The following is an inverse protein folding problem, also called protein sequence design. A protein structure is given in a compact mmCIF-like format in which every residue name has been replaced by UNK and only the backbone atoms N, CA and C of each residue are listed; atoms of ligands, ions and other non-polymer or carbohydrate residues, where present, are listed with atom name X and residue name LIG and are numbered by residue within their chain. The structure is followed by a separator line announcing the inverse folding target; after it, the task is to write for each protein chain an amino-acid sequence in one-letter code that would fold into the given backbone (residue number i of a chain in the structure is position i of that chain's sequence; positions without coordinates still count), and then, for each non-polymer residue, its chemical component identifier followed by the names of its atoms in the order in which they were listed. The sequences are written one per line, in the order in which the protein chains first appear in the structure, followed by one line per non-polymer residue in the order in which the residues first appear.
data_IF_635079006743
#
_entry.id   IF_635079006743
#
_cell.length_a   1.000
_cell.length_b   1.000
_cell.length_c   1.000
_cell.angle_alpha   90.00
_cell.angle_beta   90.00
_cell.angle_gamma   90.00
#
_symmetry.space_group_name_H-M   'P 1'
#
loop_
_entity.id
_entity.type
_entity.pdbx_description
1 polymer ?
#
# COMPACT_ATOMS: atom_id res chain seq x y z
N UNK A 1 2.82 -20.19 11.72
CA UNK A 1 1.38 -19.90 11.57
C UNK A 1 0.83 -19.63 10.36
N UNK A 2 -0.10 -20.36 9.62
CA UNK A 2 -0.90 -20.15 8.28
C UNK A 2 -2.45 -19.85 8.94
N UNK A 3 -2.72 -19.17 8.51
CA UNK A 3 -4.00 -19.17 7.99
C UNK A 3 -4.66 -18.88 9.64
N UNK A 4 -3.89 -18.84 10.68
CA UNK A 4 -4.31 -18.79 12.18
C UNK A 4 -4.20 -20.53 12.45
N UNK A 5 -3.84 -21.22 11.47
CA UNK A 5 -3.53 -22.31 11.98
C UNK A 5 -1.87 -23.24 12.15
N UNK A 6 -1.24 -23.71 13.17
CA UNK A 6 -0.03 -24.12 13.01
C UNK A 6 0.14 -25.05 12.02
N UNK A 7 1.03 -25.28 10.78
CA UNK A 7 1.37 -26.18 9.80
C UNK A 7 3.20 -26.51 10.08
N UNK A 8 3.61 -27.46 9.97
CA UNK A 8 4.93 -27.81 9.37
C UNK A 8 4.96 -27.46 7.79
N UNK A 9 5.91 -26.79 7.34
CA UNK A 9 6.13 -26.28 6.06
C UNK A 9 7.51 -26.81 5.28
N UNK A 10 7.64 -26.81 4.34
CA UNK A 10 8.60 -26.94 3.35
C UNK A 10 9.70 -25.84 3.15
N UNK A 11 10.95 -25.68 2.90
CA UNK A 11 10.78 -24.36 2.75
C UNK A 11 10.24 -23.48 1.39
N UNK A 12 10.14 -24.31 0.09
CA UNK A 12 9.34 -24.05 -0.72
C UNK A 12 7.84 -23.63 -0.56
N UNK A 13 7.38 -24.21 0.62
CA UNK A 13 6.10 -23.86 1.07
C UNK A 13 6.26 -22.43 1.75
N UNK A 14 6.38 -22.25 2.37
CA UNK A 14 6.82 -20.85 3.11
C UNK A 14 7.28 -20.06 2.42
N UNK A 15 8.14 -20.00 1.26
CA UNK A 15 8.61 -18.64 0.41
C UNK A 15 7.02 -18.89 -0.61
N UNK A 16 5.89 -19.56 -0.55
CA UNK A 16 4.87 -19.26 -1.52
C UNK A 16 3.49 -19.01 -0.58
N UNK A 17 3.78 -19.12 0.80
CA UNK A 17 2.73 -18.52 1.41
C UNK A 17 3.30 -16.91 1.60
N UNK A 18 4.16 -16.64 1.70
CA UNK A 18 4.86 -15.47 2.10
C UNK A 18 4.58 -14.63 0.34
N UNK A 19 4.81 -15.41 -0.74
CA UNK A 19 4.59 -14.71 -2.00
C UNK A 19 3.15 -14.44 -2.01
N UNK A 20 2.56 -15.42 -1.89
CA UNK A 20 0.86 -15.29 -1.56
C UNK A 20 0.23 -14.02 -0.82
N UNK A 21 0.76 -13.55 0.49
CA UNK A 21 0.35 -12.89 1.38
C UNK A 21 1.18 -11.58 0.66
N UNK A 22 2.26 -11.57 0.22
CA UNK A 22 2.69 -9.98 -0.92
C UNK A 22 1.67 -9.88 -1.98
N UNK A 23 1.14 -10.75 -2.26
CA UNK A 23 0.57 -10.29 -3.98
C UNK A 23 -0.74 -9.98 -2.91
N UNK A 24 -1.61 -10.19 -2.14
CA UNK A 24 -2.55 -10.00 -1.71
C UNK A 24 -2.28 -8.38 -1.20
N UNK A 25 -1.46 -8.25 -0.21
CA UNK A 25 -1.04 -7.35 0.49
C UNK A 25 -1.02 -6.16 -1.00
N UNK A 26 -0.12 -6.12 -1.80
CA UNK A 26 -0.07 -5.23 -3.24
C UNK A 26 -1.16 -4.89 -3.82
N UNK A 27 -2.35 -6.12 -4.20
CA UNK A 27 -3.42 -5.93 -4.63
C UNK A 27 -4.53 -4.85 -3.60
N UNK A 28 -4.75 -5.48 -2.16
CA UNK A 28 -5.42 -4.60 -1.22
C UNK A 28 -4.29 -2.61 -0.99
N UNK A 29 -3.74 -2.85 -1.24
CA UNK A 29 -3.09 -1.45 -1.19
C UNK A 29 -3.03 -0.60 -2.64
N UNK A 30 -3.00 -1.34 -3.62
CA UNK A 30 -3.43 -1.03 -5.25
C UNK A 30 -4.25 -0.23 -5.29
N UNK A 31 -5.79 -1.25 -4.70
CA UNK A 31 -7.09 -0.84 -4.72
C UNK A 31 -7.45 0.06 -3.89
N UNK A 32 -7.12 0.46 -2.63
CA UNK A 32 -7.13 1.19 -1.22
C UNK A 32 -6.59 2.86 -2.20
N UNK A 33 -5.59 2.75 -3.01
CA UNK A 33 -4.66 4.26 -3.91
C UNK A 33 -5.78 4.29 -4.93
N UNK A 34 -6.18 3.39 -5.67
CA UNK A 34 -7.13 3.87 -6.51
C UNK A 34 -8.68 4.04 -6.16
N UNK A 35 -8.91 4.02 -5.25
CA UNK A 35 -9.86 5.07 -4.44
C UNK A 35 -10.22 6.12 -4.06
N UNK A 36 -8.46 6.03 -3.39
CA UNK A 36 -8.09 7.51 -3.15
C UNK A 36 -8.04 8.25 -4.37
N UNK A 37 -7.51 7.83 -5.42
CA UNK A 37 -6.81 8.39 -6.71
C UNK A 37 -7.97 8.96 -7.56
N UNK A 38 -9.37 8.23 -7.20
CA UNK A 38 -10.13 8.65 -8.35
C UNK A 38 -11.06 9.77 -7.85
N UNK A 39 -11.44 9.72 -6.52
CA UNK A 39 -11.89 10.47 -5.05
C UNK A 39 -11.53 12.20 -5.45
N UNK A 40 -9.90 12.14 -5.88
CA UNK A 40 -9.36 13.29 -6.32
C UNK A 40 -9.47 13.52 -7.17
N UNK A 41 -9.25 12.85 -8.15
CA UNK A 41 -9.96 13.34 -9.61
C UNK A 41 -10.99 13.76 -9.67
N UNK A 42 -12.38 13.09 -9.08
CA UNK A 42 -13.37 13.64 -8.76
C UNK A 42 -13.63 15.38 -8.81
N UNK A 43 -12.88 15.56 -7.45
CA UNK A 43 -12.63 16.93 -7.30
C UNK A 43 -11.69 17.78 -7.94
N UNK A 44 -10.94 17.44 -9.09
CA UNK A 44 -10.49 17.89 -9.76
C UNK A 44 -11.17 18.36 -11.36
N UNK A 45 -11.55 17.33 -11.38
CA UNK A 45 -12.73 17.27 -12.83
C UNK A 45 -13.65 18.19 -12.25
N UNK A 46 -14.14 18.83 -10.96
CA UNK A 46 -15.09 19.86 -10.63
C UNK A 46 -14.36 21.18 -10.47
N UNK A 47 -13.06 20.98 -10.29
CA UNK A 47 -12.13 22.72 -10.16
C UNK A 47 -12.10 22.99 -11.32
N UNK A 48 -11.48 22.43 -12.20
CA UNK A 48 -11.37 22.63 -13.85
C UNK A 48 -12.43 23.03 -14.53
N UNK A 49 -14.02 22.81 -14.39
CA UNK A 49 -15.23 22.89 -15.16
C UNK A 49 -15.27 24.18 -14.34
N UNK A 50 -14.91 24.92 -12.84
CA UNK A 50 -15.26 26.12 -12.24
C UNK A 50 -14.58 26.99 -12.49
N UNK A 51 -13.30 26.47 -13.22
CA UNK A 51 -12.24 27.49 -13.05
C UNK A 51 -12.48 28.06 -14.84
N UNK A 52 -13.37 27.14 -16.01
CA UNK A 52 -13.15 27.52 -17.07
C UNK A 52 -14.30 28.30 -17.53
N UNK A 53 -15.80 28.36 -16.03
CA UNK A 53 -16.49 28.92 -16.19
C UNK A 53 -16.78 30.05 -14.42
N UNK A 54 -15.61 30.27 -14.59
CA UNK A 54 -15.61 31.10 -13.19
C UNK A 54 -16.76 32.35 -12.87
N UNK A 55 -16.58 33.10 -13.80
CA UNK A 55 -17.43 34.05 -13.97
C UNK A 55 -19.47 33.61 -13.30
N UNK A 56 -19.68 32.38 -14.42
CA UNK A 56 -20.83 32.25 -13.66
C UNK A 56 -21.32 31.38 -12.63
N UNK A 57 -20.03 30.69 -12.37
CA UNK A 57 -19.58 29.99 -10.99
C UNK A 57 -19.81 30.99 -9.87
N UNK A 58 -19.18 32.28 -10.16
CA UNK A 58 -19.59 32.89 -8.80
C UNK A 58 -21.00 34.17 -8.64
N UNK A 59 -20.86 34.49 -10.35
CA UNK A 59 -22.08 35.06 -10.48
C UNK A 59 -23.96 33.85 -9.47
N UNK A 60 -23.78 32.79 -10.31
CA UNK A 60 -24.63 31.59 -9.46
C UNK A 60 -24.74 31.68 -7.69
N UNK A 61 -23.59 32.05 -7.26
CA UNK A 61 -22.84 31.67 -5.45
C UNK A 61 -23.83 33.35 -5.14
N UNK A 62 -22.95 34.69 -5.95
CA UNK A 62 -24.10 35.08 -5.43
C UNK A 62 -25.26 36.21 -5.11
N UNK A 63 -26.36 35.34 -6.31
CA UNK A 63 -27.34 35.45 -6.42
C UNK A 63 -27.92 34.58 -5.32
N UNK A 64 -27.10 33.32 -4.71
CA UNK A 64 -27.95 32.49 -3.89
C UNK A 64 -28.32 33.35 -2.17
N UNK A 65 -29.61 32.69 -1.84
CA UNK A 65 -29.43 33.77 -0.58
C UNK A 65 -29.25 32.82 0.90
N UNK A 66 -28.28 31.71 0.82
CA UNK A 66 -27.55 30.76 1.52
C UNK A 66 -27.02 29.73 1.22
N UNK A 67 -25.76 29.01 1.51
CA UNK A 67 -25.05 28.11 1.06
C UNK A 67 -25.47 27.02 0.79
N UNK A 68 -26.70 26.80 1.03
CA UNK A 68 -27.17 25.03 0.99
C UNK A 68 -27.94 25.73 -0.45
N UNK A 69 -28.56 26.37 -0.55
CA UNK A 69 -29.03 26.86 -1.90
C UNK A 69 -28.32 27.41 -3.26
N UNK A 70 -27.18 27.88 -2.86
CA UNK A 70 -25.99 27.96 -3.59
C UNK A 70 -25.16 26.82 -4.38
N UNK A 71 -25.30 25.48 -3.25
CA UNK A 71 -24.52 24.38 -3.58
C UNK A 71 -25.94 23.49 -4.28
N UNK A 72 -27.06 23.92 -3.86
CA UNK A 72 -28.02 23.23 -4.87
C UNK A 72 -27.79 23.41 -6.52
N UNK A 73 -28.10 25.21 -6.56
CA UNK A 73 -27.62 26.00 -7.74
C UNK A 73 -26.37 25.28 -8.96
N UNK A 74 -25.76 25.21 -8.34
CA UNK A 74 -24.52 24.98 -8.70
C UNK A 74 -24.64 23.41 -9.10
N UNK A 75 -25.50 22.27 -8.67
CA UNK A 75 -25.47 21.03 -9.14
C UNK A 75 -26.18 20.78 -10.68
N UNK A 76 -27.18 21.58 -10.57
CA UNK A 76 -28.12 21.97 -11.52
C UNK A 76 -28.16 22.81 -12.72
N UNK A 77 -26.60 23.63 -12.18
CA UNK A 77 -26.68 24.45 -13.34
C UNK A 77 -25.47 24.12 -14.27
N UNK A 78 -24.33 23.50 -13.17
CA UNK A 78 -23.39 22.97 -14.02
C UNK A 78 -22.99 21.41 -14.25
N UNK A 79 -24.37 20.44 -13.67
CA UNK A 79 -23.67 19.32 -13.00
C UNK A 79 -22.90 18.80 -12.35
N UNK A 80 -23.08 19.38 -11.38
CA UNK A 80 -21.75 18.76 -10.10
C UNK A 80 -22.30 18.39 -9.26
N UNK A 81 -21.45 17.26 -8.79
CA UNK A 81 -21.69 16.50 -7.48
C UNK A 81 -21.78 16.95 -6.47
N UNK A 82 -22.56 16.66 -5.06
CA UNK A 82 -22.61 17.08 -3.99
C UNK A 82 -21.16 17.63 -3.34
N UNK A 83 -20.45 16.44 -3.01
CA UNK A 83 -19.03 16.91 -3.21
C UNK A 83 -18.22 17.60 -3.89
N UNK A 84 -18.32 17.76 -5.09
CA UNK A 84 -17.88 19.13 -6.14
C UNK A 84 -18.34 20.72 -5.29
N UNK A 85 -19.47 19.99 -5.49
CA UNK A 85 -20.27 21.72 -5.41
C UNK A 85 -19.97 22.32 -4.14
N UNK A 86 -19.45 21.41 -2.81
CA UNK A 86 -19.33 22.17 -1.36
C UNK A 86 -17.82 22.23 -1.87
N UNK A 87 -17.22 21.43 -2.14
CA UNK A 87 -15.31 21.70 -2.41
C UNK A 87 -15.47 22.90 -3.29
N UNK A 88 -16.03 23.39 -4.45
CA UNK A 88 -16.03 24.76 -4.87
C UNK A 88 -16.47 26.14 -3.76
N UNK A 89 -17.38 25.73 -2.99
CA UNK A 89 -18.40 26.94 -2.43
C UNK A 89 -16.95 27.20 -0.93
N UNK A 90 -16.02 25.85 -1.13
CA UNK A 90 -14.96 26.31 0.62
C UNK A 90 -13.19 26.54 -0.33
N UNK A 91 -13.74 26.78 -1.87
CA UNK A 91 -12.33 26.65 -2.33
C UNK A 91 -12.01 28.75 -2.17
N UNK A 92 -10.53 28.75 -1.46
CA UNK A 92 -10.04 30.42 -1.41
C UNK A 92 -9.77 30.29 -2.58
N UNK A 93 -10.04 31.80 -2.45
CA UNK A 93 -10.31 33.00 -3.73
C UNK A 93 -8.42 32.66 -4.29
N UNK A 94 -7.32 32.41 -3.82
CA UNK A 94 -6.20 32.54 -4.28
C UNK A 94 -6.21 31.53 -5.27
N UNK A 95 -6.98 30.45 -5.35
CA UNK A 95 -7.10 29.36 -6.38
C UNK A 95 -7.26 29.74 -7.89
N UNK A 96 -8.14 31.29 -7.69
CA UNK A 96 -8.61 31.74 -8.95
C UNK A 96 -7.33 32.58 -10.07
N UNK A 97 -6.22 32.44 -9.19
CA UNK A 97 -4.40 32.74 -9.74
C UNK A 97 -4.38 32.26 -11.22
N UNK A 98 -3.50 32.72 -12.35
CA UNK A 98 -3.51 31.91 -13.38
C UNK A 98 -2.05 30.32 -12.81
N UNK A 99 -1.39 31.00 -11.73
CA UNK A 99 -0.48 29.88 -11.08
C UNK A 99 -1.15 28.50 -10.46
N UNK A 100 -2.04 29.05 -9.91
CA UNK A 100 -2.83 27.87 -9.27
C UNK A 100 -3.29 26.61 -10.38
N UNK A 101 -4.07 27.37 -11.15
CA UNK A 101 -4.94 26.93 -12.20
C UNK A 101 -3.62 26.08 -12.93
N UNK A 102 -2.82 26.28 -13.46
CA UNK A 102 -1.47 25.49 -13.96
C UNK A 102 -1.24 24.33 -13.09
N UNK A 103 -1.25 24.82 -11.52
CA UNK A 103 -1.04 23.43 -10.78
C UNK A 103 -2.04 22.71 -10.43
N UNK A 104 -3.40 23.23 -11.04
CA UNK A 104 -4.42 21.64 -10.63
C UNK A 104 -4.46 21.29 -12.08
N UNK A 105 -4.31 21.58 -13.33
CA UNK A 105 -3.69 21.11 -14.68
C UNK A 105 -2.85 19.90 -14.52
N UNK A 106 -1.82 20.46 -13.81
CA UNK A 106 -0.65 19.38 -13.27
C UNK A 106 -1.06 18.24 -12.61
N UNK A 107 -1.77 18.96 -11.16
CA UNK A 107 -2.12 18.33 -10.22
C UNK A 107 -3.10 16.47 -11.11
N UNK A 108 -3.96 17.21 -11.90
CA UNK A 108 -4.86 16.46 -12.75
C UNK A 108 -3.86 15.44 -13.55
N UNK A 109 -3.11 15.55 -14.70
CA UNK A 109 -2.18 14.81 -15.32
C UNK A 109 -1.63 13.97 -14.19
N UNK A 110 -0.67 14.02 -13.26
CA UNK A 110 -0.45 13.42 -12.49
C UNK A 110 -1.33 12.35 -11.80
N UNK A 111 -2.48 12.18 -11.05
CA UNK A 111 -3.09 11.72 -10.84
C UNK A 111 -3.84 10.46 -12.23
N UNK A 112 -4.03 11.52 -13.21
CA UNK A 112 -4.68 10.40 -14.32
C UNK A 112 -3.63 9.37 -14.54
N UNK A 113 -2.02 9.56 -14.48
CA UNK A 113 -0.90 8.78 -14.70
C UNK A 113 -0.87 7.71 -13.67
N UNK A 114 -1.20 8.18 -12.52
CA UNK A 114 -1.13 7.05 -11.29
C UNK A 114 -2.60 6.19 -11.12
N UNK A 115 -3.49 6.46 -11.55
CA UNK A 115 -4.82 5.73 -11.58
C UNK A 115 -4.64 4.46 -12.66
N UNK A 116 -3.83 5.42 -13.57
CA UNK A 116 -3.75 4.13 -15.40
C UNK A 116 -2.62 3.40 -14.79
N UNK A 117 -1.47 3.69 -14.15
CA UNK A 117 -0.38 2.42 -13.45
C UNK A 117 -1.56 1.70 -12.34
N UNK A 118 -1.96 2.05 -11.60
CA UNK A 118 -3.08 1.21 -10.65
C UNK A 118 -3.65 0.24 -11.25
N UNK A 119 -4.47 0.95 -11.96
CA UNK A 119 -5.29 -0.23 -13.01
C UNK A 119 -4.20 -1.24 -13.73
N UNK A 120 -3.24 -0.74 -14.30
CA UNK A 120 -2.63 -1.80 -15.12
C UNK A 120 -1.89 -2.76 -14.10
N UNK A 121 -1.51 -2.28 -12.81
CA UNK A 121 -0.79 -3.49 -11.68
C UNK A 121 -2.14 -4.31 -11.58
N UNK A 122 -3.39 -4.18 -11.43
CA UNK A 122 -4.47 -4.65 -10.84
C UNK A 122 -5.36 -5.50 -11.83
N UNK A 123 -5.07 -4.82 -13.33
CA UNK A 123 -5.36 -5.84 -14.34
C UNK A 123 -4.83 -7.25 -14.73
N UNK A 124 -3.43 -7.49 -13.77
CA UNK A 124 -2.61 -9.22 -14.15
C UNK A 124 -1.67 -9.55 -13.05
N UNK A 125 -2.28 -10.55 -12.92
CA UNK A 125 -0.98 -11.46 -11.57
C UNK A 125 0.67 -11.01 -12.31
N UNK A 126 0.54 -10.94 -13.49
CA UNK A 126 1.73 -10.69 -13.92
C UNK A 126 2.84 -9.69 -13.64
N UNK A 127 1.50 -8.32 -13.59
CA UNK A 127 2.23 -7.29 -13.31
C UNK A 127 2.54 -7.65 -11.65
N UNK A 128 1.34 -7.68 -11.11
CA UNK A 128 1.76 -7.47 -9.24
C UNK A 128 3.10 -8.48 -9.22
N UNK A 129 3.58 -9.46 -9.70
CA UNK A 129 4.40 -10.27 -9.42
C UNK A 129 5.90 -9.42 -9.93
N UNK A 130 5.74 -8.66 -11.03
CA UNK A 130 7.20 -7.64 -11.31
C UNK A 130 7.09 -6.44 -10.01
N UNK A 131 5.47 -6.01 -9.47
CA UNK A 131 6.20 -5.25 -8.77
C UNK A 131 6.91 -5.61 -7.07
N UNK A 132 6.45 -6.63 -6.45
CA UNK A 132 7.24 -7.44 -5.77
C UNK A 132 8.48 -7.27 -6.33
N UNK A 133 8.43 -8.12 -6.84
CA UNK A 133 10.39 -8.61 -7.70
C UNK A 133 10.91 -7.18 -7.65
N UNK A 134 10.61 -5.84 -8.18
CA UNK A 134 10.82 -4.49 -7.62
C UNK A 134 11.52 -4.06 -6.59
N UNK A 135 10.53 -4.51 -5.63
CA UNK A 135 10.22 -4.09 -4.15
C UNK A 135 11.26 -5.37 -3.66
N UNK A 136 11.59 -6.58 -3.39
CA UNK A 136 12.39 -7.50 -2.96
C UNK A 136 14.29 -6.43 -3.55
N UNK A 137 14.07 -6.50 -5.39
CA UNK A 137 15.32 -6.43 -5.24
C UNK A 137 16.09 -5.08 -5.03
N UNK A 138 15.19 -4.23 -4.41
CA UNK A 138 15.43 -2.36 -4.01
C UNK A 138 15.57 -3.26 -2.45
N UNK A 139 15.20 -3.66 -1.97
CA UNK A 139 16.16 -4.61 -0.45
C UNK A 139 17.04 -4.93 -0.27
N UNK A 140 17.30 -6.20 -1.35
CA UNK A 140 18.42 -6.68 -1.82
C UNK A 140 19.13 -5.67 -2.06
N UNK A 141 19.52 -4.93 -2.52
CA UNK A 141 20.27 -3.90 -3.03
C UNK A 141 20.78 -3.38 -1.59
N UNK A 142 20.22 -2.72 -0.74
CA UNK A 142 20.22 -1.85 0.07
C UNK A 142 21.00 -2.77 1.56
N UNK A 143 20.31 -3.74 1.83
CA UNK A 143 20.64 -4.72 3.05
C UNK A 143 20.80 -6.12 2.14
N UNK A 144 21.15 -6.25 1.47
CA UNK A 144 21.84 -8.06 0.96
C UNK A 144 23.30 -7.72 1.93
N UNK A 145 23.06 -8.84 2.50
CA UNK A 145 24.70 -9.66 2.62
C UNK A 145 25.02 -10.78 2.15
N UNK A 146 26.20 -11.52 2.04
CA UNK A 146 26.71 -12.38 1.70
C UNK A 146 26.56 -13.78 2.54
N UNK A 147 25.75 -14.95 2.14
CA UNK A 147 25.54 -15.92 3.19
C UNK A 147 27.03 -16.29 3.80
N UNK A 148 26.56 -16.34 5.11
CA UNK A 148 27.46 -16.47 6.54
C UNK A 148 27.92 -18.99 6.62
N UNK A 149 26.48 -19.26 6.03
CA UNK A 149 26.82 -20.43 6.01
C UNK A 149 26.80 -21.55 4.74
N UNK A 150 28.35 -22.62 4.23
CA UNK A 150 27.94 -23.46 3.78
C UNK A 150 26.95 -24.35 3.28
N UNK A 151 26.97 -24.39 2.10
CA UNK A 151 26.19 -25.96 1.77
C UNK A 151 26.70 -26.84 1.55
N UNK A 152 26.57 -27.80 2.26
CA UNK A 152 27.06 -29.10 1.82
C UNK A 152 26.09 -30.13 1.54
N UNK A 153 26.60 -31.32 0.72
CA UNK A 153 25.99 -32.03 -0.11
C UNK A 153 25.38 -32.63 0.97
N UNK A 154 26.13 -33.93 2.20
CA UNK A 154 25.98 -34.59 3.42
C UNK A 154 26.35 -33.84 4.76
N UNK A 155 25.55 -33.98 5.07
CA UNK A 155 25.18 -32.90 6.59
C UNK A 155 25.47 -34.57 7.78
N UNK A 156 26.60 -34.43 8.03
CA UNK A 156 26.47 -36.13 9.36
C UNK A 156 25.52 -35.34 10.03
N UNK A 157 24.77 -36.33 10.54
CA UNK A 157 23.75 -36.60 11.60
C UNK A 157 24.35 -36.13 12.81
N UNK A 158 24.12 -34.70 13.21
CA UNK A 158 24.64 -34.37 14.30
C UNK A 158 23.92 -35.04 15.63
N UNK A 159 24.65 -36.34 16.08
CA UNK A 159 24.16 -36.92 17.33
C UNK A 159 23.86 -36.12 18.63
N UNK A 160 22.99 -36.40 19.41
CA UNK A 160 22.70 -35.65 20.63
C UNK A 160 24.17 -35.82 21.66
N UNK A 161 24.87 -36.40 21.08
CA UNK A 161 25.55 -36.39 22.08
C UNK A 161 27.03 -35.67 21.62
N UNK A 162 27.04 -35.28 20.38
CA UNK A 162 27.68 -34.49 20.11
C UNK A 162 27.94 -32.98 20.31
N UNK A 163 26.65 -32.67 20.58
CA UNK A 163 26.23 -31.22 21.33
C UNK A 163 26.53 -31.19 22.65
N UNK A 164 27.02 -31.96 23.47
CA UNK A 164 27.12 -32.25 25.03
C UNK A 164 28.65 -31.45 25.35
N UNK A 165 28.67 -30.60 25.81
CA UNK A 165 30.14 -29.86 26.23
C UNK A 165 31.07 -30.64 27.46
N UNK A 166 31.72 -31.13 26.71
CA UNK A 166 32.79 -32.21 28.13
C UNK A 166 33.19 -31.16 28.80
N UNK A 167 32.83 -31.77 30.55
CA UNK A 167 32.53 -31.21 31.77
C UNK A 167 32.70 -31.90 32.66
N UNK A 168 34.05 -31.71 33.60
CA UNK A 168 33.57 -32.27 34.87
C UNK A 168 32.54 -31.99 35.77
N UNK A 169 31.93 -33.26 35.94
CA UNK A 169 30.90 -33.75 36.46
C UNK A 169 30.83 -34.36 37.76
N UNK A 170 30.31 -34.18 39.06
CA UNK A 170 30.01 -34.90 39.81
C UNK A 170 28.82 -35.42 39.91
N UNK A 171 28.84 -37.19 39.79
CA UNK A 171 27.62 -37.57 39.46
C UNK A 171 27.54 -38.40 40.41
N UNK A 172 26.50 -38.20 41.71
CA UNK A 172 25.88 -38.87 42.73
C UNK A 172 24.77 -40.13 42.91
N UNK A 173 25.39 -41.39 43.13
CA UNK A 173 24.64 -42.07 43.03
C UNK A 173 24.10 -42.58 44.06
N UNK A 174 22.52 -42.78 44.75
CA UNK A 174 22.33 -43.57 45.98
C UNK A 174 22.34 -44.84 46.17
N UNK A 175 21.63 -44.86 47.49
CA UNK A 175 21.53 -46.61 47.44
C UNK A 175 20.79 -47.29 47.00
N UNK A 176 19.91 -46.48 46.00
CA UNK A 176 19.02 -47.38 45.62
C UNK A 176 18.98 -46.92 44.29
N UNK A 177 19.90 -46.43 43.44
CA UNK A 177 20.58 -46.60 42.32
C UNK A 177 19.67 -45.51 41.33
N UNK A 178 19.84 -44.16 42.04
CA UNK A 178 19.43 -43.43 41.12
C UNK A 178 20.63 -42.69 40.96
N UNK A 179 21.13 -42.10 39.71
CA UNK A 179 22.02 -41.19 39.55
C UNK A 179 21.53 -39.65 39.54
N UNK A 180 22.18 -39.02 39.72
CA UNK A 180 22.10 -37.04 39.78
C UNK A 180 23.26 -36.53 39.48
N UNK A 181 22.52 -35.53 38.44
CA UNK A 181 24.14 -34.69 37.64
C UNK A 181 24.25 -33.60 38.52
#
# INVERSE_FOLDING_TARGET
IVDGRPRVLSLRDSLNVFLNHRRDVVVRRSKFELGKARARLHILEGYRIALDRIDEVVETIKRSESTPVAKIALQERFGFSEIQAQTILDMPLKRLTGLERRSIDEEYAEVIARILELETILASDKVVDSVIRKELVEIVERYGDERRTEIVEQGEDIDLEDMIQEEDMVVTISHKGYAKR
#
